data_IF_435022447249
#
_entry.id   IF_435022447249
#
_cell.length_a   1.000
_cell.length_b   1.000
_cell.length_c   1.000
_cell.angle_alpha   90.00
_cell.angle_beta   90.00
_cell.angle_gamma   90.00
#
_symmetry.space_group_name_H-M   'P 1'
#
loop_
_entity.id
_entity.type
_entity.pdbx_description
1 polymer ?
#
# COMPACT_ATOMS: atom_id res chain seq x y z
N UNK A 1 11.27 -5.52 -7.32
CA UNK A 1 10.66 -6.57 -6.92
C UNK A 1 10.70 -7.39 -8.38
N UNK A 2 10.27 -8.47 -8.26
CA UNK A 2 10.30 -9.38 -9.55
C UNK A 2 8.74 -10.01 -9.86
N UNK A 3 8.43 -10.00 -10.88
CA UNK A 3 6.79 -10.90 -11.19
C UNK A 3 7.02 -12.07 -11.18
N UNK A 4 5.76 -12.90 -10.59
CA UNK A 4 5.53 -14.28 -10.28
C UNK A 4 4.15 -14.50 -10.59
N UNK A 5 3.73 -15.60 -11.13
CA UNK A 5 2.48 -16.04 -11.01
C UNK A 5 2.31 -16.96 -9.50
N UNK A 6 1.06 -16.07 -8.88
CA UNK A 6 0.31 -16.48 -7.72
C UNK A 6 -1.09 -16.24 -7.82
N UNK A 7 -2.03 -17.29 -7.31
CA UNK A 7 -3.01 -17.28 -7.34
C UNK A 7 -4.00 -17.34 -8.52
N UNK A 8 -3.09 -17.68 -9.53
CA UNK A 8 -3.75 -17.04 -10.99
C UNK A 8 -3.85 -15.79 -11.65
N UNK A 9 -2.69 -15.29 -10.83
CA UNK A 9 -2.76 -13.90 -11.20
C UNK A 9 -0.79 -13.59 -11.23
N UNK A 10 -0.69 -12.55 -12.13
CA UNK A 10 1.38 -11.98 -11.75
C UNK A 10 1.24 -11.15 -10.79
N UNK A 11 1.84 -11.22 -9.88
CA UNK A 11 1.92 -10.21 -8.50
C UNK A 11 3.43 -9.94 -8.87
N UNK A 12 4.08 -8.96 -8.00
CA UNK A 12 5.31 -8.73 -7.74
C UNK A 12 5.33 -9.17 -6.24
N UNK A 13 6.81 -10.09 -6.31
CA UNK A 13 7.41 -10.12 -5.00
C UNK A 13 8.76 -9.25 -4.73
N UNK A 14 8.91 -8.67 -3.95
CA UNK A 14 10.01 -7.67 -3.25
C UNK A 14 11.02 -9.08 -3.34
N UNK A 15 12.49 -8.30 -3.44
CA UNK A 15 13.85 -8.87 -3.80
C UNK A 15 14.35 -8.13 -3.10
N UNK A 16 15.48 -8.40 -2.21
CA UNK A 16 15.92 -7.45 -1.09
C UNK A 16 14.60 -7.05 0.07
N UNK A 17 15.67 -6.49 0.93
CA UNK A 17 14.81 -5.56 1.65
C UNK A 17 14.31 -4.31 1.42
N UNK A 18 12.98 -4.09 1.78
CA UNK A 18 12.95 -2.75 1.88
C UNK A 18 13.92 -1.63 2.14
N UNK A 19 13.57 -0.49 1.06
CA UNK A 19 14.74 0.55 1.49
C UNK A 19 13.58 1.67 2.18
N UNK A 20 13.55 2.15 3.26
CA UNK A 20 13.23 3.84 3.76
C UNK A 20 14.32 4.93 2.91
N UNK A 21 13.10 5.75 2.27
CA UNK A 21 14.24 7.25 1.62
C UNK A 21 14.78 8.02 3.28
N UNK A 22 15.86 8.43 3.08
CA UNK A 22 16.43 9.47 3.56
C UNK A 22 15.05 11.11 3.30
N UNK A 23 15.68 11.68 4.48
CA UNK A 23 14.97 13.40 4.35
C UNK A 23 15.44 14.15 2.70
N UNK A 24 15.97 14.00 1.96
CA UNK A 24 16.23 14.10 1.14
C UNK A 24 15.75 13.47 -0.29
N UNK A 25 14.71 12.17 0.16
CA UNK A 25 14.08 11.57 -0.82
C UNK A 25 15.09 9.96 -1.46
N UNK A 26 16.22 10.50 -1.25
CA UNK A 26 17.42 9.52 -1.75
C UNK A 26 16.99 8.07 -1.55
N UNK A 27 17.09 7.14 -1.77
CA UNK A 27 17.43 5.55 -1.76
C UNK A 27 18.25 4.77 -1.66
N UNK A 28 18.66 3.88 -1.57
CA UNK A 28 19.58 2.16 -1.86
C UNK A 28 19.25 1.30 -1.50
N UNK A 29 18.76 0.19 -2.74
CA UNK A 29 18.37 -1.17 -2.53
C UNK A 29 19.79 -1.87 -2.10
N UNK A 30 20.41 -2.75 -1.47
CA UNK A 30 21.47 -3.61 -1.51
C UNK A 30 20.82 -4.88 -1.87
N UNK A 31 22.38 -5.84 -2.18
CA UNK A 31 22.09 -7.20 -2.18
C UNK A 31 21.29 -7.67 -3.25
N UNK A 32 20.83 -6.69 -4.66
CA UNK A 32 20.03 -7.43 -5.58
C UNK A 32 21.26 -8.81 -6.15
N UNK A 33 20.02 -9.73 -6.69
CA UNK A 33 20.70 -10.52 -7.45
C UNK A 33 20.71 -9.88 -9.11
N UNK A 34 21.85 -10.37 -9.76
CA UNK A 34 21.62 -10.04 -11.06
C UNK A 34 19.97 -10.44 -12.13
N UNK A 35 19.62 -9.22 -12.52
CA UNK A 35 18.06 -9.51 -13.25
C UNK A 35 17.48 -8.49 -13.78
N UNK A 36 16.23 -8.14 -13.45
CA UNK A 36 15.36 -6.77 -13.85
C UNK A 36 14.56 -6.90 -13.10
N UNK A 37 14.24 -5.55 -12.49
CA UNK A 37 13.45 -5.08 -11.95
C UNK A 37 12.16 -4.11 -11.58
N UNK A 38 11.33 -4.71 -11.25
CA UNK A 38 10.16 -3.12 -10.67
C UNK A 38 10.74 -2.49 -9.62
N UNK A 39 10.93 -1.33 -9.38
CA UNK A 39 11.06 -0.27 -8.61
C UNK A 39 9.67 0.22 -8.25
N UNK A 40 9.33 -0.12 -6.83
CA UNK A 40 7.76 0.72 -6.22
C UNK A 40 8.07 1.63 -5.63
N UNK A 41 7.62 2.61 -4.93
CA UNK A 41 7.17 3.29 -3.70
C UNK A 41 6.10 3.12 -3.54
N UNK A 42 5.78 3.49 -1.90
CA UNK A 42 4.59 3.35 -1.06
C UNK A 42 4.70 4.07 0.02
N UNK A 43 3.90 5.36 0.46
CA UNK A 43 3.69 5.50 1.70
C UNK A 43 2.47 5.50 2.11
N UNK A 44 1.99 5.56 3.90
CA UNK A 44 0.83 5.46 4.40
C UNK A 44 0.32 7.20 4.59
N UNK A 45 1.49 7.74 4.17
CA UNK A 45 1.44 9.58 4.37
C UNK A 45 -0.27 10.23 3.51
N UNK A 46 -0.45 10.55 4.64
CA UNK A 46 -2.04 11.50 4.38
C UNK A 46 -1.95 13.31 4.72
N UNK A 47 -2.05 14.12 3.67
CA UNK A 47 -2.46 15.85 3.74
C UNK A 47 -3.78 16.11 3.99
N UNK A 48 -4.15 16.83 4.31
CA UNK A 48 -5.40 17.92 3.87
C UNK A 48 -5.25 19.08 3.20
N UNK A 49 -5.56 18.99 2.18
CA UNK A 49 -5.44 20.15 1.34
C UNK A 49 -6.83 21.21 1.43
N UNK A 50 -7.18 22.41 1.38
CA UNK A 50 -8.50 23.19 1.24
C UNK A 50 -8.29 24.13 -0.04
N UNK A 51 -8.90 23.43 -1.00
CA UNK A 51 -9.08 23.91 -2.34
C UNK A 51 -10.17 24.99 -2.38
N UNK A 52 -10.25 25.86 -2.97
CA UNK A 52 -11.59 26.60 -3.26
C UNK A 52 -12.53 26.43 -1.86
N UNK A 53 -12.05 26.81 -0.47
CA UNK A 53 -13.01 26.13 0.85
C UNK A 53 -13.82 25.06 0.63
N UNK A 54 -13.41 23.92 0.02
CA UNK A 54 -13.19 22.63 0.36
C UNK A 54 -12.11 21.41 0.80
N UNK A 55 -12.28 21.32 1.92
CA UNK A 55 -11.08 20.32 2.42
C UNK A 55 -11.00 19.08 1.30
N UNK A 56 -10.02 18.15 1.34
CA UNK A 56 -9.61 17.21 0.46
C UNK A 56 -8.35 16.53 1.61
N UNK A 57 -8.63 15.31 1.60
CA UNK A 57 -7.98 14.82 2.06
C UNK A 57 -6.56 13.94 0.56
N UNK A 58 -5.49 14.24 0.65
CA UNK A 58 -4.74 13.42 -0.36
C UNK A 58 -3.80 12.19 0.03
N UNK A 59 -3.30 11.41 -0.20
CA UNK A 59 -2.62 10.86 -0.25
C UNK A 59 -2.24 10.38 -1.30
N UNK A 60 -0.86 9.83 -1.17
CA UNK A 60 0.38 8.87 -2.17
C UNK A 60 -0.25 7.75 -2.62
N UNK A 61 -0.41 7.65 -3.75
CA UNK A 61 -0.73 6.40 -4.20
C UNK A 61 1.05 5.37 -4.39
N UNK A 62 0.21 3.95 -4.76
CA UNK A 62 1.21 3.13 -4.99
C UNK A 62 2.22 3.59 -5.92
N UNK A 63 3.41 4.12 -6.25
CA UNK A 63 3.69 4.38 -7.37
C UNK A 63 5.01 3.54 -8.03
N UNK A 64 5.06 3.37 -9.28
CA UNK A 64 6.26 2.33 -9.67
C UNK A 64 6.72 3.38 -11.02
N UNK A 65 8.17 3.14 -11.03
CA UNK A 65 9.20 3.70 -11.55
C UNK A 65 8.85 3.95 -13.21
N UNK A 66 8.47 5.14 -14.03
CA UNK A 66 8.99 6.41 -13.60
C UNK A 66 7.71 7.36 -13.18
N UNK A 67 6.87 6.76 -12.54
CA UNK A 67 6.21 7.26 -12.03
C UNK A 67 4.69 7.45 -12.82
N UNK A 68 4.06 5.71 -12.54
CA UNK A 68 3.20 5.56 -12.92
C UNK A 68 2.43 4.19 -11.71
N UNK A 69 1.02 4.73 -11.98
CA UNK A 69 0.34 3.63 -11.06
C UNK A 69 0.05 2.26 -11.35
N UNK A 70 0.49 1.54 -12.32
CA UNK A 70 0.23 0.70 -12.16
C UNK A 70 1.65 -0.37 -13.27
N UNK A 71 1.96 -1.82 -12.65
CA UNK A 71 2.95 -2.56 -12.60
C UNK A 71 3.10 -3.20 -14.24
N UNK A 72 2.24 -2.94 -14.90
CA UNK A 72 2.35 -3.42 -16.13
C UNK A 72 2.64 -2.47 -17.28
N UNK A 73 2.78 -1.25 -16.98
CA UNK A 73 3.41 0.12 -17.65
C UNK A 73 4.67 0.16 -17.46
N UNK A 74 5.51 -0.06 -16.34
CA UNK A 74 6.55 0.05 -15.34
C UNK A 74 7.96 0.31 -16.03
N UNK A 75 8.11 0.88 -15.95
CA UNK A 75 9.48 0.39 -16.45
C UNK A 75 10.95 -0.58 -15.57
N UNK A 76 11.20 -1.33 -16.35
CA UNK A 76 12.20 -2.51 -15.77
C UNK A 76 13.79 -1.50 -15.67
N UNK A 77 14.35 -1.96 -14.36
CA UNK A 77 15.56 -1.44 -13.97
C UNK A 77 16.41 -2.95 -14.49
N UNK A 78 17.31 -3.07 -14.92
CA UNK A 78 18.33 -3.97 -14.99
C UNK A 78 19.56 -3.70 -14.54
N UNK A 79 20.21 -4.73 -13.84
CA UNK A 79 20.89 -4.70 -12.69
C UNK A 79 22.12 -5.94 -12.90
N UNK A 80 23.33 -5.86 -13.55
CA UNK A 80 24.15 -6.68 -13.67
C UNK A 80 25.01 -7.01 -12.19
N UNK A 81 26.05 -7.82 -12.50
CA UNK A 81 26.59 -8.52 -11.87
C UNK A 81 27.87 -7.24 -11.20
N UNK A 82 27.95 -6.56 -9.81
CA UNK A 82 28.36 -5.77 -9.35
C UNK A 82 27.97 -4.53 -9.66
N UNK A 83 26.87 -4.63 -10.71
CA UNK A 83 26.60 -2.92 -11.11
C UNK A 83 25.67 -2.35 -10.25
N UNK A 84 25.58 -1.12 -9.96
CA UNK A 84 24.97 -0.30 -9.79
C UNK A 84 24.12 0.28 -10.70
N UNK A 85 22.43 0.34 -10.56
CA UNK A 85 21.85 1.18 -11.76
C UNK A 85 21.55 2.16 -10.97
N UNK A 86 21.65 3.23 -12.30
CA UNK A 86 21.45 4.77 -11.71
C UNK A 86 20.39 5.33 -12.07
N UNK A 87 19.93 6.94 -12.37
CA UNK A 87 18.64 7.22 -13.31
C UNK A 87 17.66 6.41 -12.66
N UNK A 88 16.90 6.00 -11.41
CA UNK A 88 15.92 5.38 -11.58
C UNK A 88 15.00 6.50 -10.32
N UNK A 89 15.04 7.54 -10.68
CA UNK A 89 14.45 8.41 -9.74
C UNK A 89 12.84 8.93 -10.22
N UNK A 90 11.86 8.66 -9.42
CA UNK A 90 10.41 9.00 -10.15
C UNK A 90 9.91 9.35 -9.11
N UNK A 91 8.66 10.72 -9.55
CA UNK A 91 7.66 11.29 -8.57
C UNK A 91 6.69 9.94 -7.92
N UNK A 92 6.28 10.90 -6.94
CA UNK A 92 5.04 9.65 -6.19
C UNK A 92 3.68 10.81 -7.08
N UNK A 93 2.98 9.70 -6.56
CA UNK A 93 1.42 10.20 -7.14
C UNK A 93 0.37 10.91 -6.53
N UNK A 94 0.35 11.86 -6.27
CA UNK A 94 -0.66 11.97 -5.07
C UNK A 94 -2.20 11.89 -5.39
N UNK A 95 -3.09 11.30 -4.88
CA UNK A 95 -4.17 11.26 -4.98
C UNK A 95 -5.58 11.10 -3.95
N UNK A 96 -6.44 11.19 -4.21
CA UNK A 96 -7.62 11.35 -3.33
C UNK A 96 -7.56 10.00 -2.17
N UNK A 97 -7.14 10.41 -0.94
CA UNK A 97 -7.24 9.55 0.05
C UNK A 97 -8.80 8.62 0.14
N UNK A 98 -8.90 7.36 0.29
CA UNK A 98 -9.90 6.55 0.42
C UNK A 98 -10.71 6.43 1.67
N UNK A 99 -11.79 5.87 1.64
CA UNK A 99 -12.55 5.97 2.79
C UNK A 99 -13.33 4.66 2.37
N UNK A 100 -12.90 3.46 3.66
CA UNK A 100 -13.27 2.20 3.42
C UNK A 100 -14.53 2.07 4.55
N UNK A 101 -16.07 1.71 4.17
CA UNK A 101 -17.09 1.72 5.16
C UNK A 101 -17.99 0.40 4.83
N UNK A 102 -18.41 -0.37 5.72
CA UNK A 102 -19.50 -1.42 5.65
C UNK A 102 -20.23 -1.71 6.75
N UNK A 103 -21.17 -2.86 7.12
CA UNK A 103 -21.51 -3.20 8.10
C UNK A 103 -21.50 -4.23 8.26
N UNK A 104 -21.09 -4.92 10.05
CA UNK A 104 -20.97 -6.11 10.08
C UNK A 104 -21.74 -6.61 11.14
N UNK A 105 -22.15 -7.83 10.65
CA UNK A 105 -23.40 -9.06 11.47
C UNK A 105 -22.78 -9.62 12.05
N UNK A 106 -23.22 -10.56 12.80
CA UNK A 106 -22.65 -11.92 13.57
C UNK A 106 -23.19 -13.02 12.55
N UNK A 107 -23.54 -14.07 13.42
CA UNK A 107 -23.30 -15.76 12.57
C UNK A 107 -24.99 -15.87 12.67
N UNK A 108 -25.92 -14.83 13.62
CA UNK A 108 -27.25 -15.05 13.72
C UNK A 108 -27.65 -13.86 13.22
N UNK A 109 -27.36 -12.91 12.06
CA UNK A 109 -27.66 -11.95 11.64
C UNK A 109 -27.76 -10.37 12.10
N UNK A 110 -27.06 -10.40 13.81
CA UNK A 110 -27.62 -9.42 14.64
C UNK A 110 -26.23 -8.23 14.00
N UNK A 111 -26.04 -7.09 14.36
CA UNK A 111 -25.59 -5.79 14.09
C UNK A 111 -24.30 -6.47 14.97
N UNK A 112 -22.72 -6.40 14.94
CA UNK A 112 -21.84 -6.94 15.67
C UNK A 112 -21.10 -5.60 16.26
N UNK A 113 -22.05 -5.02 17.04
CA UNK A 113 -21.69 -3.73 17.68
C UNK A 113 -20.28 -4.13 18.51
N UNK A 114 -19.63 -3.12 18.74
CA UNK A 114 -18.40 -3.08 19.53
C UNK A 114 -16.79 -4.08 19.25
N UNK A 115 -17.45 -4.36 18.41
CA UNK A 115 -16.01 -5.34 17.39
C UNK A 115 -15.39 -4.12 17.26
N UNK A 116 -13.94 -4.70 16.97
CA UNK A 116 -12.86 -3.78 16.37
C UNK A 116 -12.74 -4.35 15.19
N UNK A 117 -12.56 -3.22 14.04
CA UNK A 117 -12.33 -3.41 12.86
C UNK A 117 -10.70 -2.99 12.69
N UNK A 118 -9.86 -3.59 12.01
CA UNK A 118 -8.53 -3.45 11.65
C UNK A 118 -8.51 -3.58 10.63
N UNK A 119 -7.63 -2.12 9.47
CA UNK A 119 -7.14 -2.62 7.88
C UNK A 119 -5.35 -2.34 7.98
N UNK A 120 -5.43 -3.03 7.65
CA UNK A 120 -4.31 -3.41 7.57
C UNK A 120 -3.41 -3.31 5.73
N UNK A 121 -2.59 -2.44 4.83
CA UNK A 121 -2.14 -2.28 3.70
C UNK A 121 -1.50 -3.82 3.26
N UNK A 122 -2.12 -4.47 2.10
CA UNK A 122 -1.69 -5.68 1.79
C UNK A 122 -0.47 -5.36 0.67
N UNK A 123 0.92 -5.81 1.61
CA UNK A 123 2.26 -6.14 0.63
C UNK A 123 2.34 -7.52 0.08
N UNK A 124 1.39 -7.52 -1.49
CA UNK A 124 1.29 -8.70 -2.23
C UNK A 124 2.69 -9.30 -2.64
N UNK A 125 2.70 -10.88 -1.82
CA UNK A 125 3.57 -11.61 -2.35
C UNK A 125 3.67 -12.92 -1.10
N UNK A 126 4.20 -14.37 -1.29
CA UNK A 126 4.09 -14.84 -0.80
C UNK A 126 5.44 -14.71 0.64
N UNK A 127 4.92 -15.20 1.58
CA UNK A 127 5.83 -14.97 3.02
C UNK A 127 6.29 -13.44 3.50
N UNK A 128 5.29 -12.74 2.91
CA UNK A 128 4.95 -10.94 3.38
C UNK A 128 4.06 -10.83 4.32
N UNK A 129 5.03 -10.44 5.48
CA UNK A 129 4.14 -10.43 6.53
C UNK A 129 3.43 -8.93 6.40
N UNK A 130 2.33 -8.81 7.00
CA UNK A 130 1.43 -7.65 6.98
C UNK A 130 2.08 -6.40 7.79
N UNK A 131 2.87 -5.39 7.14
CA UNK A 131 3.05 -4.29 8.01
C UNK A 131 2.05 -4.15 8.68
N UNK A 132 2.10 -4.35 10.19
CA UNK A 132 0.54 -4.43 11.15
C UNK A 132 0.67 -3.15 11.51
N UNK A 133 0.37 -1.93 10.93
CA UNK A 133 -0.04 -0.63 11.54
C UNK A 133 -1.55 -0.73 11.16
N UNK A 134 -2.81 -0.90 12.46
CA UNK A 134 -3.78 -1.14 12.08
C UNK A 134 -4.50 0.12 12.45
N UNK A 135 -4.81 1.02 11.55
CA UNK A 135 -5.50 1.71 11.59
C UNK A 135 -7.22 1.23 11.59
N UNK A 136 -8.06 1.32 12.09
CA UNK A 136 -9.48 0.78 12.35
C UNK A 136 -10.46 1.86 12.92
N UNK A 137 -11.40 0.84 12.96
CA UNK A 137 -12.85 1.36 13.55
C UNK A 137 -13.65 0.07 14.24
N UNK A 138 -14.22 1.15 15.48
CA UNK A 138 -15.24 0.31 16.47
C UNK A 138 -16.56 0.20 15.27
N UNK A 139 -17.04 -0.82 15.20
CA UNK A 139 -18.57 -1.41 14.55
C UNK A 139 -19.38 -0.74 15.91
N UNK A 140 -20.12 0.31 15.18
CA UNK A 140 -21.21 1.25 16.27
C UNK A 140 -22.46 0.04 16.34
N UNK A 141 -23.89 0.56 16.93
CA UNK A 141 -24.62 -0.14 17.30
C UNK A 141 -25.43 -0.60 16.68
N UNK A 142 -25.52 0.03 15.00
CA UNK A 142 -25.73 -0.46 14.11
C UNK A 142 -25.50 -1.40 12.96
N UNK A 143 -24.63 -1.79 13.52
CA UNK A 143 -23.30 -2.99 12.93
C UNK A 143 -22.35 -2.02 11.97
N UNK A 144 -22.62 -0.48 11.79
CA UNK A 144 -21.90 -0.13 10.85
C UNK A 144 -20.13 0.48 10.95
N UNK A 145 -19.29 0.73 10.41
CA UNK A 145 -17.97 1.08 10.60
C UNK A 145 -17.63 2.30 9.04
N UNK A 146 -16.69 2.91 9.56
CA UNK A 146 -16.06 3.82 8.74
C UNK A 146 -15.02 3.91 9.09
N UNK A 147 -13.82 3.67 8.13
CA UNK A 147 -12.31 4.46 8.06
C UNK A 147 -12.36 5.38 6.95
N UNK A 148 -11.79 6.41 7.01
CA UNK A 148 -11.27 7.33 6.34
C UNK A 148 -9.74 7.55 6.48
N UNK A 149 -9.21 8.48 5.38
CA UNK A 149 -7.73 8.79 5.95
C UNK A 149 -6.93 7.61 4.66
N UNK A 150 -7.47 7.17 4.12
CA UNK A 150 -6.67 5.83 3.86
C UNK A 150 -5.79 6.22 2.77
N UNK A 151 -4.62 6.14 2.14
CA UNK A 151 -3.51 6.32 0.94
C UNK A 151 -3.93 5.31 0.31
N UNK A 152 -4.02 5.73 -1.17
CA UNK A 152 -4.57 4.69 -1.99
C UNK A 152 -3.80 3.71 -2.28
N UNK A 153 -4.37 2.44 -1.98
CA UNK A 153 -4.08 1.24 -1.97
C UNK A 153 -4.58 -0.24 -1.79
N UNK A 154 -4.07 -0.99 -1.47
CA UNK A 154 -4.78 -2.64 -1.71
C UNK A 154 -4.88 -2.63 -0.03
N UNK A 155 -5.96 -2.72 0.58
CA UNK A 155 -6.30 -3.26 1.82
C UNK A 155 -6.73 -4.78 2.28
N UNK A 156 -6.49 -5.24 3.33
CA UNK A 156 -6.82 -6.32 3.82
C UNK A 156 -7.83 -6.19 4.95
N UNK A 157 -9.02 -5.99 5.40
CA UNK A 157 -10.10 -5.81 7.07
C UNK A 157 -9.36 -7.36 7.18
N UNK A 158 -9.53 -7.08 8.32
CA UNK A 158 -9.75 -8.11 10.02
C UNK A 158 -10.99 -7.91 11.07
N UNK A 159 -11.82 -8.45 11.41
CA UNK A 159 -12.46 -8.02 12.52
C UNK A 159 -11.76 -8.62 14.12
N UNK A 160 -11.24 -8.28 14.87
CA UNK A 160 -10.35 -8.38 16.05
C UNK A 160 -11.53 -9.21 16.95
N UNK A 161 -11.46 -10.17 16.86
CA UNK A 161 -12.45 -10.84 18.34
C UNK A 161 -11.72 -10.53 20.05
N UNK A 162 -12.23 -9.42 20.58
CA UNK A 162 -11.79 -9.66 21.77
C UNK A 162 -12.19 -11.08 22.72
#
# INVERSE_FOLDING_TARGET
>A
MRPVFFEGRRRLIPEGQPATTDDAGQYRLLGLTPGSYYVMADTRETWTVVENGVERTLGYAQTYYPGISGFTDARRVAVGVGQEASNTDFALIASRAATISGTVYDSQGRPAAGRQIAVGQEFRGPGQTFAMSTMGATVAGDGMFKIAGLAPGDYKLSVRTT
#
